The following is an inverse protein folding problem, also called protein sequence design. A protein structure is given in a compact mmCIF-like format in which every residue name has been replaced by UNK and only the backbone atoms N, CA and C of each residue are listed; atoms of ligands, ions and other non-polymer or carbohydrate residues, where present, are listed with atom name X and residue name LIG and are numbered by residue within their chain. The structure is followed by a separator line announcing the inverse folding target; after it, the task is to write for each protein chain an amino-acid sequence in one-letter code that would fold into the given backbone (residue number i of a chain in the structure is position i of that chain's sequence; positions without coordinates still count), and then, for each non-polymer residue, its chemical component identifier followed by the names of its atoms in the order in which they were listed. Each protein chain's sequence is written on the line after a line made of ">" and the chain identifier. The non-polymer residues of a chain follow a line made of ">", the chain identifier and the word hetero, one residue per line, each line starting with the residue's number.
data_IF_987862709588
#
_entry.id   IF_987862709588
#
_cell.length_a   1.000
_cell.length_b   1.000
_cell.length_c   1.000
_cell.angle_alpha   90.00
_cell.angle_beta   90.00
_cell.angle_gamma   90.00
#
_symmetry.space_group_name_H-M   'P 1'
#
loop_
_entity.id
_entity.type
_entity.pdbx_description
1 polymer ?
#
# COMPACT_ATOMS: atom_id res chain seq x y z
N UNK A 1 55.01 58.66 -31.93
CA UNK A 1 55.88 58.15 -30.31
C UNK A 1 54.55 59.04 -29.76
N UNK A 2 53.34 59.01 -29.68
CA UNK A 2 52.67 59.07 -28.04
C UNK A 2 51.74 58.32 -27.13
N UNK A 3 52.46 57.86 -26.08
CA UNK A 3 52.14 57.05 -24.81
C UNK A 3 50.53 57.56 -24.46
N UNK A 4 49.46 56.61 -24.76
CA UNK A 4 47.80 56.52 -24.53
C UNK A 4 47.94 56.94 -23.27
N UNK A 5 46.78 57.42 -22.98
CA UNK A 5 46.01 57.80 -21.79
C UNK A 5 46.16 56.57 -20.36
N UNK A 6 46.51 56.17 -19.70
CA UNK A 6 46.91 55.94 -18.10
C UNK A 6 45.72 54.49 -18.22
N UNK A 7 46.91 53.82 -17.76
CA UNK A 7 46.21 52.06 -17.34
C UNK A 7 45.52 52.65 -15.71
N UNK A 8 45.27 53.65 -15.08
CA UNK A 8 44.38 54.23 -14.14
C UNK A 8 42.97 54.23 -14.47
N UNK A 9 43.12 54.42 -15.58
CA UNK A 9 41.18 54.92 -16.08
C UNK A 9 40.98 53.07 -16.75
N UNK A 10 41.79 52.14 -16.79
CA UNK A 10 41.16 50.94 -16.68
C UNK A 10 41.24 50.39 -15.58
N UNK A 11 42.05 50.52 -14.79
CA UNK A 11 41.75 50.22 -13.27
C UNK A 11 40.57 50.72 -12.64
N UNK A 12 39.78 51.57 -12.65
CA UNK A 12 38.66 51.90 -11.96
C UNK A 12 37.70 51.60 -12.99
N UNK A 13 37.46 51.73 -14.13
CA UNK A 13 36.90 50.83 -14.96
C UNK A 13 35.96 49.55 -14.04
N UNK A 14 37.28 48.67 -14.66
CA UNK A 14 37.49 47.36 -13.79
C UNK A 14 37.19 47.41 -12.46
N UNK A 15 37.23 47.76 -11.55
CA UNK A 15 36.77 47.82 -9.70
C UNK A 15 35.18 47.82 -10.23
N UNK A 16 34.59 48.72 -10.81
CA UNK A 16 33.20 49.28 -10.84
C UNK A 16 32.43 48.34 -11.99
N UNK A 17 32.99 47.62 -12.58
CA UNK A 17 32.51 46.36 -13.52
C UNK A 17 32.49 45.11 -12.21
N UNK A 18 33.85 44.66 -11.82
CA UNK A 18 34.13 43.66 -10.72
C UNK A 18 32.75 43.85 -9.57
N UNK A 19 32.13 44.99 -9.49
CA UNK A 19 30.99 44.81 -8.70
C UNK A 19 29.84 44.32 -8.89
N UNK A 20 29.24 44.19 -9.89
CA UNK A 20 28.34 43.86 -10.73
C UNK A 20 29.03 42.37 -11.14
N UNK A 21 29.65 41.52 -11.08
CA UNK A 21 29.91 40.45 -11.43
C UNK A 21 29.53 39.58 -10.12
N UNK A 22 29.43 39.70 -9.29
CA UNK A 22 28.29 39.32 -7.84
C UNK A 22 27.49 39.25 -7.70
N UNK A 23 26.79 39.62 -9.11
CA UNK A 23 25.29 38.51 -9.49
C UNK A 23 25.41 37.68 -10.27
N UNK A 24 26.43 36.15 -9.31
CA UNK A 24 25.96 35.22 -9.84
C UNK A 24 25.11 34.68 -9.64
N UNK A 25 24.32 34.60 -10.87
CA UNK A 25 22.97 34.03 -11.18
C UNK A 25 23.22 32.69 -10.00
N UNK A 26 22.25 32.52 -8.97
CA UNK A 26 22.42 31.39 -8.26
C UNK A 26 21.53 30.19 -9.30
N UNK A 27 22.35 29.25 -9.07
CA UNK A 27 22.04 27.62 -10.20
C UNK A 27 20.41 27.84 -9.51
N UNK A 28 19.91 27.40 -10.16
CA UNK A 28 18.09 27.06 -9.93
C UNK A 28 17.97 26.23 -8.58
N UNK A 29 18.82 25.32 -8.60
CA UNK A 29 18.75 24.56 -7.06
C UNK A 29 19.14 25.56 -5.79
N UNK A 30 20.15 26.37 -6.01
CA UNK A 30 20.58 26.90 -5.24
C UNK A 30 19.40 28.36 -4.61
N UNK A 31 18.90 28.76 -5.54
CA UNK A 31 17.61 29.47 -5.33
C UNK A 31 16.64 28.99 -4.53
N UNK A 32 16.22 27.86 -4.69
CA UNK A 32 15.39 27.11 -4.15
C UNK A 32 16.07 26.79 -2.29
N UNK A 33 17.42 27.14 -1.99
CA UNK A 33 17.82 26.47 -0.43
C UNK A 33 17.98 27.31 -0.25
N UNK A 34 18.08 28.73 -0.57
CA UNK A 34 18.28 30.43 -0.37
C UNK A 34 17.14 30.60 0.79
N UNK A 35 17.56 30.97 2.19
CA UNK A 35 16.76 31.92 3.12
C UNK A 35 16.41 33.33 2.28
N UNK A 36 16.26 33.71 1.18
CA UNK A 36 16.00 34.97 1.15
C UNK A 36 14.30 34.79 0.74
N UNK A 37 13.73 36.46 0.88
CA UNK A 37 12.62 36.15 0.73
C UNK A 37 12.48 35.94 -0.78
N UNK A 38 12.97 35.97 -1.66
CA UNK A 38 12.71 35.40 -3.15
C UNK A 38 12.65 33.96 -3.25
N UNK A 39 13.49 33.24 -2.50
CA UNK A 39 13.82 31.70 -2.64
C UNK A 39 12.22 31.49 -2.08
N UNK A 40 12.14 32.18 -0.56
CA UNK A 40 10.63 31.96 -0.52
C UNK A 40 9.55 32.04 -1.51
N UNK A 41 9.62 32.75 -2.20
CA UNK A 41 8.49 33.02 -3.20
C UNK A 41 8.71 31.96 -4.20
N UNK A 42 9.67 31.15 -4.80
CA UNK A 42 10.03 30.74 -5.47
C UNK A 42 9.56 29.05 -4.96
N UNK A 43 9.98 28.90 -4.09
CA UNK A 43 9.42 27.43 -3.50
C UNK A 43 8.04 27.80 -3.13
N UNK A 44 7.43 29.05 -2.75
CA UNK A 44 5.95 28.60 -2.93
C UNK A 44 5.09 28.54 -4.28
N UNK A 45 5.62 29.43 -4.97
CA UNK A 45 5.02 29.05 -6.41
C UNK A 45 5.54 27.63 -7.08
N UNK A 46 6.37 27.63 -6.41
CA UNK A 46 6.77 25.45 -6.99
C UNK A 46 5.78 25.35 -6.57
N UNK A 47 5.39 24.62 -5.21
CA UNK A 47 4.16 24.03 -4.72
C UNK A 47 3.00 24.29 -5.09
N UNK A 48 2.94 25.29 -5.97
CA UNK A 48 1.85 26.20 -6.31
C UNK A 48 1.56 24.81 -7.63
N UNK A 49 2.54 25.55 -8.78
CA UNK A 49 2.59 24.87 -9.91
C UNK A 49 2.85 23.16 -9.79
N UNK A 50 2.77 22.66 -9.02
CA UNK A 50 2.76 20.84 -8.71
C UNK A 50 1.60 20.61 -7.96
N UNK A 51 1.00 21.29 -6.95
CA UNK A 51 -0.19 21.39 -6.31
C UNK A 51 0.22 20.35 -4.94
N UNK A 52 1.13 20.40 -4.39
CA UNK A 52 1.86 20.65 -3.21
C UNK A 52 1.35 21.56 -1.90
N UNK A 53 1.74 21.42 -1.20
CA UNK A 53 1.64 22.28 -0.27
C UNK A 53 2.34 23.67 -0.38
N UNK A 54 1.65 24.41 0.07
CA UNK A 54 2.24 25.87 0.13
C UNK A 54 2.20 26.68 0.91
N UNK A 55 1.09 26.42 1.97
CA UNK A 55 1.54 27.61 3.19
C UNK A 55 2.70 26.13 4.16
N UNK A 56 3.18 26.67 4.97
CA UNK A 56 4.18 26.68 6.07
C UNK A 56 3.49 25.44 7.03
N UNK A 57 3.82 24.38 6.71
CA UNK A 57 2.60 23.77 7.79
C UNK A 57 3.72 23.03 8.94
N UNK A 58 3.02 22.66 10.28
CA UNK A 58 3.91 22.09 11.05
C UNK A 58 3.88 20.03 10.88
N UNK A 59 5.11 19.97 11.37
CA UNK A 59 5.47 18.35 11.10
C UNK A 59 4.32 17.50 11.13
N UNK A 60 3.26 17.57 12.14
CA UNK A 60 2.10 17.00 12.53
C UNK A 60 0.94 16.83 11.16
N UNK A 61 0.57 18.05 10.87
CA UNK A 61 -0.35 18.27 9.68
C UNK A 61 0.68 17.29 8.28
N UNK A 62 1.83 17.80 8.15
CA UNK A 62 2.74 17.07 7.04
C UNK A 62 2.37 15.58 6.78
N UNK A 63 2.39 15.22 8.28
CA UNK A 63 2.15 13.68 8.44
C UNK A 63 0.64 13.28 7.54
N UNK A 64 -0.15 13.88 8.13
CA UNK A 64 -2.03 13.58 7.15
C UNK A 64 -1.90 13.78 5.90
N UNK A 65 -0.75 14.79 5.51
CA UNK A 65 -0.68 14.63 3.92
C UNK A 65 -0.68 13.73 3.59
N UNK A 66 1.70 13.55 3.60
CA UNK A 66 2.39 12.45 3.14
C UNK A 66 1.98 11.18 3.41
N UNK A 67 1.01 10.40 4.90
CA UNK A 67 1.46 9.38 5.02
C UNK A 67 -0.21 8.83 4.88
N UNK A 68 -1.04 9.51 5.37
CA UNK A 68 -2.23 9.27 5.35
C UNK A 68 -3.52 9.24 3.81
N UNK A 69 -3.08 10.98 2.87
CA UNK A 69 -4.06 10.88 2.04
C UNK A 69 -3.35 10.65 0.87
N UNK A 70 -1.56 10.52 0.90
CA UNK A 70 -1.12 10.49 -0.42
C UNK A 70 -0.66 8.78 -0.45
N UNK A 71 -0.88 8.41 0.65
CA UNK A 71 -0.93 6.89 0.29
C UNK A 71 -1.99 5.75 0.56
N UNK A 72 -2.19 5.00 -0.63
CA UNK A 72 -3.31 4.05 -0.09
C UNK A 72 -3.81 4.00 1.05
N UNK A 73 -5.17 3.66 1.62
CA UNK A 73 -5.34 3.49 2.77
C UNK A 73 -5.36 1.69 3.20
N UNK A 74 -4.95 1.76 4.34
CA UNK A 74 -3.78 0.34 4.53
C UNK A 74 -5.67 -0.71 4.30
N UNK A 75 -6.84 -0.74 4.44
CA UNK A 75 -8.06 -1.18 4.22
C UNK A 75 -8.23 -1.44 2.88
N UNK A 76 -7.72 -0.84 2.11
CA UNK A 76 -7.49 -1.06 0.37
C UNK A 76 -6.02 -1.80 0.23
N UNK A 77 -5.32 -1.88 0.74
CA UNK A 77 -4.06 -2.53 0.22
C UNK A 77 -4.34 -3.92 0.21
N UNK A 78 -3.68 -4.58 -0.75
CA UNK A 78 -4.32 -6.44 -0.59
C UNK A 78 -3.43 -7.11 0.22
N UNK A 79 -2.62 -6.67 0.96
CA UNK A 79 -2.15 -7.39 1.88
C UNK A 79 -3.06 -7.48 3.01
N UNK A 80 -3.63 -5.98 3.45
CA UNK A 80 -4.44 -6.30 4.79
C UNK A 80 -5.93 -6.04 3.99
N UNK A 81 -6.36 -6.31 2.94
CA UNK A 81 -7.67 -6.22 2.72
C UNK A 81 -8.45 -6.84 3.02
N UNK A 82 -9.93 -6.61 3.61
CA UNK A 82 -10.47 -8.53 3.81
C UNK A 82 -10.82 -9.23 2.63
N UNK A 83 -10.44 -8.80 1.40
CA UNK A 83 -10.48 -9.82 0.59
C UNK A 83 -9.12 -10.22 0.20
N UNK A 84 -8.07 -10.48 1.32
CA UNK A 84 -6.80 -11.19 0.86
C UNK A 84 -7.11 -12.66 0.92
N UNK A 85 -7.96 -13.00 1.69
CA UNK A 85 -8.43 -14.61 1.32
C UNK A 85 -9.71 -14.59 0.37
N UNK A 86 -9.31 -15.76 -0.84
CA UNK A 86 -10.50 -15.80 -1.58
C UNK A 86 -11.74 -16.20 -1.03
N UNK A 87 -12.89 -16.16 -1.40
CA UNK A 87 -14.33 -16.41 -0.82
C UNK A 87 -14.52 -18.05 -1.02
N UNK A 88 -14.08 -19.04 0.38
CA UNK A 88 -14.04 -20.12 0.50
C UNK A 88 -15.60 -20.35 0.79
N UNK A 89 -16.30 -19.84 0.93
CA UNK A 89 -17.77 -20.50 0.72
C UNK A 89 -18.14 -20.20 -0.70
N UNK A 90 -17.64 -19.99 -1.45
CA UNK A 90 -17.86 -19.70 -3.06
C UNK A 90 -17.50 -21.12 -3.70
N UNK A 91 -16.29 -20.92 -3.95
CA UNK A 91 -15.45 -22.31 -4.10
C UNK A 91 -16.15 -23.96 -3.22
N UNK A 92 -16.42 -23.75 -1.87
CA UNK A 92 -16.95 -24.99 -1.19
C UNK A 92 -18.64 -25.27 -2.24
N UNK A 93 -19.16 -24.47 -2.24
CA UNK A 93 -20.98 -24.62 -2.63
C UNK A 93 -19.86 -24.87 -4.62
N UNK A 94 -19.24 -24.71 -4.87
CA UNK A 94 -19.15 -24.60 -6.46
C UNK A 94 -18.92 -25.92 -6.47
N UNK A 95 -17.65 -26.57 -6.16
CA UNK A 95 -17.45 -27.86 -6.38
C UNK A 95 -18.36 -28.97 -5.92
N UNK A 96 -19.20 -28.40 -4.72
CA UNK A 96 -20.28 -29.34 -4.21
C UNK A 96 -21.41 -29.58 -5.38
N UNK A 97 -21.65 -28.51 -5.97
CA UNK A 97 -22.67 -28.03 -7.12
C UNK A 97 -22.27 -29.03 -8.36
N UNK A 98 -21.33 -29.22 -8.80
CA UNK A 98 -20.65 -29.44 -10.01
C UNK A 98 -20.30 -31.37 -9.78
N UNK A 99 -20.30 -31.86 -8.34
CA UNK A 99 -20.29 -33.14 -7.90
C UNK A 99 -21.62 -33.67 -8.36
N UNK A 100 -22.94 -32.79 -7.15
CA UNK A 100 -24.17 -33.38 -8.02
C UNK A 100 -24.68 -33.76 -8.99
N UNK A 101 -24.06 -32.66 -9.92
CA UNK A 101 -24.40 -32.93 -11.92
C UNK A 101 -23.82 -33.87 -12.49
N UNK A 102 -22.26 -34.05 -11.47
CA UNK A 102 -21.43 -35.43 -12.18
C UNK A 102 -20.12 -35.00 -12.87
N UNK A 103 -20.16 -33.53 -13.15
CA UNK A 103 -19.20 -32.92 -13.61
C UNK A 103 -17.83 -33.12 -13.31
N UNK A 104 -18.01 -32.91 -11.63
CA UNK A 104 -16.25 -33.07 -11.17
C UNK A 104 -16.68 -34.24 -9.78
N UNK A 105 -15.95 -34.76 -10.18
CA UNK A 105 -15.33 -36.02 -9.38
C UNK A 105 -14.26 -35.56 -8.00
N UNK A 106 -14.80 -35.03 -6.92
CA UNK A 106 -14.55 -35.42 -5.91
C UNK A 106 -13.65 -36.30 -4.87
N UNK A 107 -12.33 -36.62 -5.57
CA UNK A 107 -11.57 -37.69 -4.63
C UNK A 107 -11.72 -37.66 -3.08
N UNK A 108 -11.34 -36.68 -2.44
CA UNK A 108 -11.38 -36.38 -0.72
C UNK A 108 -12.64 -36.73 -0.44
N UNK A 109 -14.05 -35.97 -0.85
CA UNK A 109 -15.20 -36.40 -0.28
C UNK A 109 -15.43 -37.82 -0.51
N UNK A 110 -15.21 -38.58 -1.59
CA UNK A 110 -15.85 -39.67 -1.59
C UNK A 110 -15.18 -41.12 -1.07
N UNK A 111 -13.85 -40.34 -1.00
CA UNK A 111 -12.92 -41.22 0.39
C UNK A 111 -13.56 -41.17 1.67
N UNK A 112 -13.98 -39.95 1.84
CA UNK A 112 -14.33 -39.78 3.08
C UNK A 112 -15.81 -40.40 3.33
N UNK A 113 -16.45 -40.00 1.97
CA UNK A 113 -18.16 -41.46 2.19
C UNK A 113 -18.01 -42.78 2.33
N UNK A 114 -16.62 -43.35 1.57
CA UNK A 114 -16.02 -44.78 2.00
C UNK A 114 -15.85 -45.28 3.45
N UNK A 115 -15.06 -43.95 3.44
CA UNK A 115 -14.80 -44.21 5.08
C UNK A 115 -15.77 -44.42 6.14
N UNK A 116 -16.94 -43.52 5.98
CA UNK A 116 -18.07 -43.78 6.60
C UNK A 116 -18.53 -44.69 6.54
N UNK A 117 -18.77 -45.72 5.64
CA UNK A 117 -19.72 -46.39 5.04
C UNK A 117 -19.00 -47.84 5.85
N UNK A 118 -17.66 -47.75 5.29
CA UNK A 118 -16.95 -49.05 6.04
C UNK A 118 -16.88 -49.01 7.84
N UNK A 119 -17.02 -47.87 8.37
CA UNK A 119 -17.27 -47.56 10.09
C UNK A 119 -18.32 -47.95 10.07
N UNK A 120 -19.86 -47.38 9.42
CA UNK A 120 -21.17 -48.36 9.91
C UNK A 120 -21.29 -49.51 9.65
N UNK A 121 -20.81 -50.16 8.54
CA UNK A 121 -20.65 -51.82 8.42
C UNK A 121 -19.68 -52.33 9.85
N UNK A 122 -18.86 -51.46 10.30
CA UNK A 122 -18.21 -52.14 11.09
C UNK A 122 -18.86 -52.20 12.73
N UNK A 123 -20.55 -51.58 12.49
CA UNK A 123 -21.51 -51.34 13.59
C UNK A 123 -20.90 -50.06 14.70
N UNK A 124 -20.07 -48.98 13.81
CA UNK A 124 -19.43 -47.68 14.76
C UNK A 124 -20.63 -46.79 14.30
N UNK A 125 -20.79 -45.65 15.31
CA UNK A 125 -21.70 -44.56 14.84
C UNK A 125 -21.47 -43.50 14.81
N UNK A 126 -21.18 -43.17 13.83
CA UNK A 126 -20.46 -41.92 12.82
C UNK A 126 -21.29 -41.39 13.19
N UNK A 127 -22.19 -40.24 13.08
CA UNK A 127 -22.79 -39.12 13.43
C UNK A 127 -23.52 -39.85 14.22
N UNK A 128 -23.35 -39.23 15.70
CA UNK A 128 -24.62 -39.21 16.38
C UNK A 128 -25.99 -38.34 16.52
N UNK A 129 -27.48 -38.32 16.74
CA UNK A 129 -28.50 -37.54 16.23
C UNK A 129 -27.93 -36.20 17.06
N UNK A 130 -27.65 -34.93 16.72
CA UNK A 130 -27.48 -34.19 17.19
C UNK A 130 -28.24 -33.80 19.13
N UNK A 131 -27.47 -33.73 20.03
CA UNK A 131 -28.28 -33.71 21.22
C UNK A 131 -27.85 -34.54 21.70
N UNK A 132 -27.68 -36.11 21.05
CA UNK A 132 -27.41 -36.99 21.81
C UNK A 132 -26.08 -37.59 21.85
N UNK A 133 -25.44 -37.32 23.27
CA UNK A 133 -24.23 -37.97 23.84
C UNK A 133 -24.01 -38.70 23.01
N UNK A 134 -22.63 -39.38 22.73
CA UNK A 134 -21.88 -40.30 22.03
C UNK A 134 -22.07 -41.80 23.24
N UNK A 135 -22.22 -41.36 24.48
CA UNK A 135 -22.66 -42.93 25.06
C UNK A 135 -23.43 -43.64 25.08
N UNK A 136 -24.61 -42.15 24.85
CA UNK A 136 -26.44 -42.53 24.77
C UNK A 136 -26.83 -43.25 23.71
N UNK A 137 -26.35 -42.74 22.58
CA UNK A 137 -26.10 -43.65 20.78
C UNK A 137 -25.55 -44.58 21.09
N UNK A 138 -24.28 -44.85 21.61
CA UNK A 138 -23.79 -46.39 22.05
C UNK A 138 -24.62 -47.31 22.78
N UNK A 139 -25.74 -46.90 23.86
CA UNK A 139 -26.46 -47.61 24.97
C UNK A 139 -27.97 -48.11 23.94
N UNK A 140 -28.44 -47.23 23.00
CA UNK A 140 -29.42 -47.51 22.59
C UNK A 140 -29.43 -48.93 21.61
N UNK A 141 -27.99 -48.54 20.69
CA UNK A 141 -27.72 -49.43 19.90
C UNK A 141 -27.44 -50.54 20.32
N UNK A 142 -26.76 -51.02 21.59
CA UNK A 142 -26.90 -52.29 22.41
C UNK A 142 -28.31 -52.78 23.00
N UNK A 143 -29.29 -51.98 23.03
CA UNK A 143 -30.26 -52.37 23.39
C UNK A 143 -31.39 -53.05 21.86
N UNK A 144 -30.86 -52.56 20.41
CA UNK A 144 -31.98 -52.70 20.04
C UNK A 144 -31.22 -54.05 19.24
#
# INVERSE_FOLDING_TARGET
>A
MSRPLSVQARKIVYKSFKSYDTMKIPKPSRVLDDDSEHGKRMIRLSNKIFGEVTRPTDKKSMRIVNEIMANEPWEQQEVYSPEYYPNLPMFHYLTKMLKLHGLYFDEHVVWREVQNEIRLAKGKIVHPKIGEGKQKAKREKNVA
#
